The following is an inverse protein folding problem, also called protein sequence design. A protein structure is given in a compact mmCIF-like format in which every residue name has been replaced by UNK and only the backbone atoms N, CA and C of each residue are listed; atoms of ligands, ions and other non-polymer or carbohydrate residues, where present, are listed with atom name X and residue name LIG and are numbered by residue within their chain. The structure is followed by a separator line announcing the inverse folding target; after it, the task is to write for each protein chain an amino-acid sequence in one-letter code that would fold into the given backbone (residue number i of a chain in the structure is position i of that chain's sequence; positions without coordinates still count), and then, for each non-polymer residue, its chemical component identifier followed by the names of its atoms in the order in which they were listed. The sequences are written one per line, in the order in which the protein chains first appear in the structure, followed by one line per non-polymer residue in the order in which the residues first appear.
data_IF_824910385329
#
_entry.id   IF_824910385329
#
_cell.length_a   1.000
_cell.length_b   1.000
_cell.length_c   1.000
_cell.angle_alpha   90.00
_cell.angle_beta   90.00
_cell.angle_gamma   90.00
#
_symmetry.space_group_name_H-M   'P 1'
#
loop_
_entity.id
_entity.type
_entity.pdbx_description
1 polymer ?
#
# COMPACT_ATOMS: atom_id res chain seq x y z
N UNK A 1 -19.95 1.57 24.17
CA UNK A 1 -20.65 0.94 23.58
C UNK A 1 -20.69 -0.36 22.81
N UNK A 2 -21.40 -1.16 23.84
CA UNK A 2 -20.76 -2.79 23.61
C UNK A 2 -21.42 -3.70 22.23
N UNK A 3 -20.40 -3.65 21.15
CA UNK A 3 -20.66 -4.66 19.82
C UNK A 3 -21.41 -5.78 20.39
N UNK A 4 -22.80 -6.10 19.75
CA UNK A 4 -23.19 -7.35 19.71
C UNK A 4 -21.74 -8.98 19.25
N UNK A 5 -21.86 -9.94 19.69
CA UNK A 5 -20.92 -10.99 19.29
C UNK A 5 -20.84 -10.92 17.79
N UNK A 6 -21.70 -10.71 16.64
CA UNK A 6 -21.54 -10.62 15.68
C UNK A 6 -20.92 -9.29 14.97
N UNK A 7 -21.63 -7.93 15.46
CA UNK A 7 -20.58 -6.82 14.79
C UNK A 7 -19.43 -6.65 15.40
N UNK A 8 -18.75 -7.42 15.99
CA UNK A 8 -17.27 -7.68 16.79
C UNK A 8 -16.88 -8.52 15.46
N UNK A 9 -17.58 -9.69 15.20
CA UNK A 9 -17.10 -10.28 14.20
C UNK A 9 -16.87 -10.06 12.89
N UNK A 10 -18.04 -9.10 12.44
CA UNK A 10 -18.12 -8.56 11.22
C UNK A 10 -17.17 -7.61 11.18
N UNK A 11 -17.16 -7.31 12.35
CA UNK A 11 -15.79 -5.67 12.29
C UNK A 11 -14.53 -6.11 11.79
N UNK A 12 -13.92 -7.86 12.40
CA UNK A 12 -12.83 -7.85 12.13
C UNK A 12 -12.78 -8.81 10.98
N UNK A 13 -13.50 -9.09 10.52
CA UNK A 13 -13.33 -9.51 9.40
C UNK A 13 -13.46 -8.18 8.22
N UNK A 14 -14.08 -7.11 8.48
CA UNK A 14 -14.01 -5.84 7.51
C UNK A 14 -12.31 -5.91 7.56
N UNK A 15 -12.00 -5.68 9.03
CA UNK A 15 -10.40 -5.28 9.03
C UNK A 15 -9.36 -6.20 8.48
N UNK A 16 -9.96 -7.61 8.64
CA UNK A 16 -8.73 -8.27 7.74
C UNK A 16 -8.83 -8.45 6.96
N UNK A 17 -9.72 -7.95 5.85
CA UNK A 17 -10.17 -8.40 4.45
C UNK A 17 -9.55 -6.59 3.95
N UNK A 18 -9.58 -5.67 4.59
CA UNK A 18 -8.94 -4.14 4.36
C UNK A 18 -7.50 -4.36 4.73
N UNK A 19 -6.68 -5.18 5.79
CA UNK A 19 -5.89 -5.30 6.05
C UNK A 19 -4.61 -6.13 4.74
N UNK A 20 -5.68 -7.82 4.30
CA UNK A 20 -5.27 -8.27 2.78
C UNK A 20 -5.13 -7.28 1.65
N UNK A 21 -6.29 -6.18 1.44
CA UNK A 21 -5.89 -5.70 0.60
C UNK A 21 -5.15 -4.46 0.40
N UNK A 22 -4.46 -3.91 1.50
CA UNK A 22 -3.40 -3.03 1.44
C UNK A 22 -2.18 -4.16 1.94
N UNK A 23 -1.88 -4.73 2.47
CA UNK A 23 -0.76 -6.00 2.58
C UNK A 23 -0.13 -6.97 2.22
N UNK A 24 0.21 -7.21 1.28
CA UNK A 24 0.68 -8.27 0.59
C UNK A 24 2.05 -8.63 0.39
N UNK A 25 2.52 -9.45 0.66
CA UNK A 25 4.24 -9.82 0.38
C UNK A 25 4.53 -11.18 -0.05
N UNK A 26 5.39 -11.30 -1.06
CA UNK A 26 5.91 -12.47 -1.40
C UNK A 26 6.44 -13.24 -0.69
N UNK A 27 7.27 -12.90 0.40
CA UNK A 27 8.37 -13.10 1.50
C UNK A 27 7.79 -13.94 3.06
N UNK A 28 6.43 -13.35 3.37
CA UNK A 28 6.25 -14.05 4.51
C UNK A 28 5.42 -15.49 4.24
N UNK A 29 6.08 -16.56 5.27
CA UNK A 29 4.89 -17.81 5.25
C UNK A 29 3.57 -17.02 5.92
N UNK A 30 2.71 -16.73 5.32
CA UNK A 30 1.24 -16.56 5.98
C UNK A 30 0.79 -17.82 6.59
N UNK A 31 1.42 -18.83 7.86
CA UNK A 31 1.33 -19.62 8.53
C UNK A 31 0.44 -19.16 9.80
N UNK A 32 0.83 -17.68 10.08
CA UNK A 32 0.51 -16.79 10.98
C UNK A 32 -1.56 -16.39 10.47
N UNK A 33 -1.54 -15.81 9.30
CA UNK A 33 -3.34 -16.15 8.48
C UNK A 33 -3.61 -17.16 8.97
N UNK A 34 -3.42 -18.25 8.46
CA UNK A 34 -4.24 -19.89 8.53
C UNK A 34 -4.13 -20.06 10.03
N UNK A 35 -3.13 -19.46 11.25
CA UNK A 35 -3.45 -19.72 12.51
C UNK A 35 -4.34 -18.66 13.47
N UNK A 36 -4.25 -17.81 12.74
CA UNK A 36 -5.42 -16.48 13.43
C UNK A 36 -6.71 -17.04 12.36
N UNK A 37 -6.89 -16.84 11.33
CA UNK A 37 -8.28 -17.41 10.55
C UNK A 37 -8.56 -19.11 11.73
N UNK A 38 -7.67 -20.03 12.09
CA UNK A 38 -7.69 -21.24 12.86
C UNK A 38 -8.62 -21.08 14.00
N UNK A 39 -8.09 -19.63 14.90
CA UNK A 39 -8.33 -19.92 15.92
C UNK A 39 -9.79 -19.01 16.01
N UNK A 40 -9.92 -17.91 14.85
CA UNK A 40 -11.53 -17.24 14.82
C UNK A 40 -12.40 -18.70 14.46
N UNK A 41 -11.94 -19.45 13.54
CA UNK A 41 -12.36 -20.70 13.80
C UNK A 41 -12.94 -21.70 14.64
N UNK A 42 -12.00 -22.02 15.34
CA UNK A 42 -12.24 -22.43 16.38
C UNK A 42 -13.64 -21.98 17.20
N UNK A 43 -13.07 -20.80 17.40
CA UNK A 43 -14.83 -19.99 18.24
C UNK A 43 -15.98 -19.97 17.64
N UNK A 44 -15.70 -20.26 16.21
CA UNK A 44 -17.02 -20.21 15.70
C UNK A 44 -18.02 -21.70 15.33
N UNK A 45 -17.30 -22.87 15.59
CA UNK A 45 -17.52 -23.90 15.71
C UNK A 45 -17.64 -24.93 17.10
N UNK A 46 -18.65 -24.36 17.45
CA UNK A 46 -19.06 -25.42 18.91
C UNK A 46 -20.12 -26.13 18.39
N UNK A 47 -19.52 -27.19 17.72
CA UNK A 47 -20.56 -28.15 17.17
C UNK A 47 -19.28 -29.65 16.94
N UNK A 48 -19.79 -30.19 17.75
CA UNK A 48 -19.21 -32.17 17.99
C UNK A 48 -18.19 -32.11 17.40
N UNK A 49 -17.00 -32.73 17.71
CA UNK A 49 -16.03 -33.72 17.41
C UNK A 49 -16.58 -34.80 16.62
N UNK A 50 -16.23 -34.54 15.24
CA UNK A 50 -16.05 -35.67 13.99
C UNK A 50 -14.75 -36.12 13.97
N UNK A 51 -14.38 -37.08 14.63
CA UNK A 51 -13.18 -37.88 14.37
C UNK A 51 -13.26 -38.25 12.59
N UNK A 52 -12.48 -37.75 11.86
CA UNK A 52 -12.86 -38.43 10.39
C UNK A 52 -11.49 -39.28 10.54
N UNK A 53 -11.72 -40.76 10.33
CA UNK A 53 -11.04 -42.05 10.31
C UNK A 53 -10.85 -41.23 8.65
N UNK A 54 -9.22 -41.59 8.71
CA UNK A 54 -8.67 -41.59 7.44
C UNK A 54 -8.66 -43.03 6.84
N UNK A 55 -9.80 -43.17 5.82
CA UNK A 55 -9.88 -44.37 5.19
C UNK A 55 -8.49 -44.34 3.86
N UNK A 56 -7.77 -45.09 3.63
CA UNK A 56 -6.72 -44.71 2.47
C UNK A 56 -7.46 -44.80 1.09
N UNK A 57 -7.14 -43.21 0.72
CA UNK A 57 -7.24 -43.11 -0.79
C UNK A 57 -6.65 -43.90 -1.84
N UNK A 58 -6.75 -44.71 -2.32
CA UNK A 58 -5.65 -45.88 -3.16
C UNK A 58 -5.47 -45.12 -3.84
N UNK A 59 -4.29 -44.58 -4.63
CA UNK A 59 -3.49 -43.82 -5.49
C UNK A 59 -3.35 -44.74 -6.78
N UNK A 60 -4.25 -45.79 -7.24
CA UNK A 60 -3.35 -47.15 -8.43
C UNK A 60 -4.14 -46.58 -9.36
N UNK A 61 -5.51 -45.52 -9.76
CA UNK A 61 -6.01 -45.94 -10.41
C UNK A 61 -6.39 -43.81 -11.85
N UNK A 62 -5.09 -43.25 -11.30
CA UNK A 62 -5.07 -42.51 -12.18
C UNK A 62 -4.20 -42.72 -13.09
N UNK A 63 -4.50 -42.77 -14.50
CA UNK A 63 -4.24 -42.88 -16.00
C UNK A 63 -3.04 -41.35 -15.80
N UNK A 64 -2.47 -41.40 -16.62
CA UNK A 64 -1.62 -40.30 -17.07
C UNK A 64 -2.30 -39.64 -18.05
N UNK A 65 -2.54 -38.32 -18.23
CA UNK A 65 -2.91 -37.62 -19.04
C UNK A 65 -1.71 -37.42 -20.33
N UNK A 66 -2.11 -37.70 -21.40
CA UNK A 66 -1.18 -37.46 -22.65
C UNK A 66 -0.47 -35.93 -22.80
N UNK A 67 0.82 -36.37 -22.95
CA UNK A 67 1.34 -34.76 -22.85
C UNK A 67 1.04 -34.46 -24.11
N UNK A 68 0.27 -33.76 -24.78
CA UNK A 68 -0.06 -32.56 -25.82
C UNK A 68 1.05 -31.46 -25.48
N UNK A 69 2.25 -31.60 -26.76
CA UNK A 69 3.17 -30.82 -26.66
C UNK A 69 2.36 -29.14 -27.21
N UNK A 70 2.14 -28.54 -26.45
CA UNK A 70 1.89 -27.23 -26.58
C UNK A 70 3.11 -26.72 -27.51
N UNK A 71 2.78 -25.79 -28.13
CA UNK A 71 4.67 -24.84 -29.32
C UNK A 71 4.95 -24.46 -28.13
N UNK A 72 6.37 -23.90 -28.63
CA UNK A 72 7.55 -23.18 -27.47
C UNK A 72 6.90 -22.25 -27.41
N UNK A 73 6.43 -21.60 -26.66
CA UNK A 73 6.34 -20.00 -26.17
C UNK A 73 6.92 -20.33 -24.80
N UNK A 74 8.00 -19.97 -24.65
CA UNK A 74 8.72 -20.02 -23.52
C UNK A 74 8.16 -18.81 -22.57
N UNK A 75 7.34 -18.70 -21.71
CA UNK A 75 6.87 -18.24 -20.88
C UNK A 75 8.16 -17.66 -19.93
N UNK A 76 8.42 -16.62 -20.46
CA UNK A 76 9.31 -15.85 -19.24
C UNK A 76 8.97 -15.76 -17.96
N UNK A 77 9.81 -16.26 -17.04
CA UNK A 77 9.65 -16.79 -15.77
C UNK A 77 9.51 -14.73 -15.05
N UNK A 78 8.91 -14.61 -14.22
CA UNK A 78 8.50 -13.31 -13.83
C UNK A 78 10.30 -12.90 -13.35
N UNK A 79 10.69 -12.02 -13.24
CA UNK A 79 11.87 -11.71 -12.46
C UNK A 79 11.41 -11.72 -10.91
N UNK A 80 13.36 -12.00 -10.19
CA UNK A 80 13.21 -12.98 -8.43
C UNK A 80 12.72 -11.39 -7.95
N UNK A 81 12.41 -11.41 -6.91
CA UNK A 81 12.94 -10.49 -6.05
C UNK A 81 14.53 -10.14 -5.77
N UNK A 82 15.05 -10.61 -5.89
CA UNK A 82 16.70 -10.34 -5.89
C UNK A 82 16.73 -9.49 -7.41
N UNK A 83 16.45 -9.76 -8.24
CA UNK A 83 16.59 -9.35 -10.16
C UNK A 83 16.12 -7.56 -10.04
N UNK A 84 14.90 -7.81 -8.96
CA UNK A 84 14.33 -6.47 -8.87
C UNK A 84 14.67 -5.69 -8.18
N UNK A 85 15.61 -5.92 -6.79
CA UNK A 85 15.41 -5.21 -5.94
C UNK A 85 17.36 -4.75 -6.83
N UNK A 86 18.16 -5.67 -7.32
CA UNK A 86 19.24 -4.85 -7.86
C UNK A 86 19.03 -3.39 -9.34
N UNK A 87 17.91 -3.87 -10.11
CA UNK A 87 17.60 -2.98 -10.97
C UNK A 87 16.89 -1.92 -10.15
N UNK A 88 16.25 -1.57 -9.02
CA UNK A 88 15.99 -0.65 -8.20
C UNK A 88 17.34 0.10 -7.41
N UNK A 89 18.09 -0.79 -7.13
CA UNK A 89 19.09 -0.22 -6.58
C UNK A 89 19.89 0.55 -7.40
N UNK A 90 20.65 -0.40 -8.21
CA UNK A 90 21.39 0.34 -9.68
C UNK A 90 20.35 2.05 -10.16
N UNK A 91 18.95 1.47 -10.20
CA UNK A 91 18.63 2.90 -10.76
C UNK A 91 18.91 4.18 -10.10
N UNK A 92 18.67 3.95 -8.45
CA UNK A 92 18.55 4.81 -7.59
C UNK A 92 20.21 5.49 -7.76
N UNK A 93 21.03 4.53 -7.71
CA UNK A 93 22.59 4.87 -7.45
C UNK A 93 22.78 5.78 -8.51
N UNK A 94 22.19 5.59 -9.61
CA UNK A 94 22.42 6.69 -10.74
C UNK A 94 21.45 7.75 -10.94
N UNK A 95 21.05 7.88 -9.82
CA UNK A 95 20.42 9.49 -9.85
C UNK A 95 21.99 10.20 -9.00
N UNK A 96 21.53 11.63 -9.98
CA UNK A 96 22.24 12.63 -9.46
C UNK A 96 22.14 13.87 -8.57
N UNK A 97 22.67 13.58 -7.58
CA UNK A 97 22.24 14.27 -6.55
C UNK A 97 22.49 16.37 -6.89
N UNK A 98 23.25 16.54 -7.91
CA UNK A 98 23.48 17.92 -8.14
C UNK A 98 22.29 17.67 -9.61
N UNK A 99 21.79 17.18 -10.27
CA UNK A 99 21.12 17.92 -11.22
C UNK A 99 19.56 17.95 -10.41
N UNK A 100 19.29 16.92 -8.88
CA UNK A 100 18.23 16.99 -8.14
C UNK A 100 18.34 18.29 -7.57
N UNK A 101 19.20 18.80 -7.10
CA UNK A 101 19.08 20.05 -7.07
C UNK A 101 18.88 21.47 -7.44
N UNK A 102 19.79 21.17 -9.04
CA UNK A 102 19.19 22.17 -9.83
C UNK A 102 17.93 22.09 -10.42
N UNK A 103 17.38 21.01 -10.30
CA UNK A 103 15.81 20.88 -10.52
C UNK A 103 15.02 21.41 -9.54
N UNK A 104 15.41 21.33 -8.29
CA UNK A 104 14.79 22.37 -7.27
C UNK A 104 14.99 23.52 -7.29
N UNK A 105 16.08 23.68 -7.48
CA UNK A 105 16.79 25.59 -7.54
C UNK A 105 15.89 25.78 -8.40
N UNK A 106 15.48 25.80 -9.62
CA UNK A 106 14.37 26.22 -10.51
C UNK A 106 13.04 26.42 -10.44
N UNK A 107 12.51 25.73 -9.54
CA UNK A 107 11.75 25.97 -8.82
C UNK A 107 11.21 26.67 -7.41
N UNK A 108 12.84 27.06 -6.78
CA UNK A 108 12.97 28.12 -6.01
C UNK A 108 13.43 29.25 -6.48
N UNK A 109 13.10 30.15 -7.92
CA UNK A 109 13.57 31.00 -8.22
C UNK A 109 15.45 31.38 -8.59
N UNK A 110 16.21 29.80 -8.72
CA UNK A 110 17.62 29.76 -8.90
C UNK A 110 18.29 30.09 -7.58
N UNK A 111 17.41 29.80 -6.36
CA UNK A 111 18.35 29.92 -4.97
C UNK A 111 19.41 28.60 -5.02
N UNK A 112 20.41 28.88 -4.56
CA UNK A 112 21.32 27.66 -4.35
C UNK A 112 20.61 26.94 -3.26
N UNK A 113 20.42 25.39 -3.47
CA UNK A 113 20.33 24.14 -2.30
C UNK A 113 21.28 23.19 -1.98
N UNK A 114 21.17 22.17 -1.41
CA UNK A 114 22.23 21.34 -1.14
C UNK A 114 20.89 20.04 -0.65
N UNK A 115 21.31 18.84 -1.34
CA UNK A 115 20.87 17.74 -1.08
C UNK A 115 21.24 17.48 0.59
N UNK A 116 20.45 17.14 1.59
CA UNK A 116 20.65 17.35 2.68
C UNK A 116 20.64 15.75 3.28
N UNK A 117 19.80 15.37 2.89
CA UNK A 117 19.18 13.68 3.06
C UNK A 117 18.11 13.06 2.13
N UNK A 118 18.64 11.66 1.75
CA UNK A 118 18.23 10.55 1.05
C UNK A 118 17.54 9.44 1.48
N UNK A 119 16.46 9.48 0.78
CA UNK A 119 15.57 8.15 1.44
C UNK A 119 15.12 7.63 0.21
N UNK A 120 15.36 6.06 0.00
CA UNK A 120 14.08 4.98 -0.70
C UNK A 120 13.07 4.65 -0.41
N UNK A 121 12.14 4.71 -0.76
CA UNK A 121 10.78 3.62 -0.34
C UNK A 121 10.61 2.59 -1.45
N UNK A 122 9.77 1.56 -1.85
CA UNK A 122 9.55 0.46 -2.55
C UNK A 122 9.05 1.31 -4.09
N UNK A 123 8.88 2.19 -4.38
CA UNK A 123 8.39 3.12 -5.58
C UNK A 123 9.42 4.55 -5.75
N UNK A 124 9.82 4.65 -4.89
CA UNK A 124 10.42 6.42 -5.00
C UNK A 124 11.72 6.35 -4.29
N UNK A 125 12.65 7.12 -5.12
CA UNK A 125 13.67 7.88 -4.51
C UNK A 125 13.31 9.32 -3.94
N UNK A 126 13.61 9.91 -2.88
CA UNK A 126 13.46 10.78 -2.14
C UNK A 126 14.37 11.54 -1.70
N UNK A 127 14.77 12.95 -1.94
CA UNK A 127 15.99 13.68 -2.44
C UNK A 127 15.32 14.88 -1.11
N UNK A 128 15.61 14.75 0.35
CA UNK A 128 15.57 16.25 1.43
C UNK A 128 16.49 17.21 0.48
N UNK A 129 16.22 18.59 0.21
CA UNK A 129 16.76 19.74 -0.18
C UNK A 129 16.61 20.67 0.06
N UNK A 130 17.90 21.73 1.08
CA UNK A 130 17.47 22.60 1.79
C UNK A 130 17.89 23.99 1.22
N UNK A 131 17.27 24.72 1.52
CA UNK A 131 17.33 26.30 0.90
C UNK A 131 18.53 27.36 1.80
N UNK A 132 19.73 26.87 1.96
CA UNK A 132 20.43 28.21 2.79
C UNK A 132 20.31 27.09 4.44
N UNK A 133 20.52 27.86 5.26
CA UNK A 133 20.67 27.50 6.76
C UNK A 133 19.46 27.64 7.32
N UNK A 134 18.68 28.81 7.07
CA UNK A 134 17.17 28.66 7.56
C UNK A 134 16.12 29.13 6.41
N UNK A 135 16.61 28.59 5.53
CA UNK A 135 16.02 28.09 4.22
C UNK A 135 14.54 27.19 4.72
N UNK A 136 13.45 27.20 3.34
CA UNK A 136 12.79 26.17 3.47
C UNK A 136 13.17 24.49 3.36
N UNK A 137 13.15 23.41 3.41
CA UNK A 137 12.84 21.92 3.09
C UNK A 137 12.49 21.42 2.02
N UNK A 138 12.20 21.20 1.17
CA UNK A 138 11.71 20.08 0.19
C UNK A 138 12.72 19.23 -0.13
N UNK A 139 11.37 18.12 -0.51
CA UNK A 139 11.30 16.58 -0.84
C UNK A 139 11.44 16.09 -2.39
N UNK A 140 12.39 16.28 -3.38
CA UNK A 140 11.99 16.02 -4.29
C UNK A 140 12.46 14.18 -4.60
N UNK A 141 10.40 13.67 -4.86
CA UNK A 141 10.28 12.00 -5.06
C UNK A 141 10.88 11.79 -6.50
N UNK A 142 11.47 11.38 -6.94
CA UNK A 142 11.84 10.34 -8.08
C UNK A 142 11.00 9.19 -8.15
N UNK A 143 10.60 9.07 -9.01
CA UNK A 143 9.77 7.39 -9.48
C UNK A 143 10.88 6.63 -9.74
N UNK A 144 10.96 5.03 -9.43
CA UNK A 144 11.52 4.04 -9.85
C UNK A 144 10.89 3.36 -10.60
N UNK A 145 10.93 4.27 -12.48
CA UNK A 145 10.37 3.94 -13.50
C UNK A 145 10.74 2.37 -13.43
N UNK A 146 11.79 1.49 -13.49
CA UNK A 146 11.62 0.41 -14.27
C UNK A 146 10.99 -1.03 -13.50
N UNK A 147 10.76 -0.44 -12.33
CA UNK A 147 9.58 -1.48 -11.61
C UNK A 147 7.82 -1.20 -11.44
N UNK A 148 8.06 0.05 -12.43
CA UNK A 148 6.13 0.56 -12.35
C UNK A 148 5.71 0.48 -13.67
N UNK A 149 4.57 -0.07 -14.11
CA UNK A 149 3.95 -0.06 -14.91
C UNK A 149 3.16 1.32 -15.48
N UNK A 150 3.16 2.30 -16.54
CA UNK A 150 2.47 3.71 -16.48
C UNK A 150 2.60 4.65 -15.16
N UNK A 151 3.76 4.67 -15.02
CA UNK A 151 4.82 5.59 -14.02
C UNK A 151 3.91 7.17 -13.93
N UNK A 152 3.22 7.61 -14.95
CA UNK A 152 2.83 8.91 -15.07
C UNK A 152 1.33 9.14 -14.48
N UNK A 153 0.52 8.08 -14.89
CA UNK A 153 -0.52 8.36 -14.31
C UNK A 153 -0.67 8.42 -12.70
N UNK A 154 -0.02 7.50 -12.20
CA UNK A 154 0.74 7.45 -10.52
C UNK A 154 0.63 8.83 -9.73
N UNK A 155 1.78 9.39 -10.40
CA UNK A 155 2.16 10.92 -10.29
C UNK A 155 0.83 12.07 -10.21
N UNK A 156 0.63 12.09 -11.80
CA UNK A 156 -0.91 12.57 -11.64
C UNK A 156 -1.87 11.88 -10.55
N UNK A 157 -2.07 11.08 -10.33
CA UNK A 157 -3.24 10.63 -9.14
C UNK A 157 -2.45 10.97 -7.90
N UNK A 158 -1.52 10.92 -7.28
CA UNK A 158 -0.63 11.78 -5.92
C UNK A 158 -1.40 12.89 -6.45
N UNK A 159 -0.61 14.12 -7.08
CA UNK A 159 -0.61 15.13 -6.90
C UNK A 159 -2.01 15.59 -6.81
N UNK A 160 -2.80 15.00 -8.01
CA UNK A 160 -4.55 15.28 -7.71
C UNK A 160 -4.94 15.13 -6.35
N UNK A 161 -4.48 13.87 -6.01
CA UNK A 161 -5.21 13.53 -4.07
C UNK A 161 -4.39 14.51 -3.17
N UNK A 162 -3.31 14.94 -3.50
CA UNK A 162 -2.59 15.75 -2.26
C UNK A 162 -3.57 17.04 -2.58
N UNK A 163 -3.37 17.73 -3.58
CA UNK A 163 -3.97 18.88 -4.00
C UNK A 163 -5.55 19.07 -3.65
N UNK A 164 -6.58 17.83 -4.13
CA UNK A 164 -8.14 17.80 -3.39
C UNK A 164 -7.88 18.05 -1.81
N UNK A 165 -6.98 16.85 -1.17
CA UNK A 165 -7.19 17.18 0.08
C UNK A 165 -6.64 18.62 0.88
N UNK A 166 -5.95 19.05 0.39
CA UNK A 166 -5.26 20.61 0.72
C UNK A 166 -6.50 21.76 0.25
N UNK A 167 -7.09 21.56 -0.55
CA UNK A 167 -8.28 22.75 -0.80
C UNK A 167 -9.81 21.86 0.15
N UNK A 168 -10.07 20.60 0.11
CA UNK A 168 -11.19 20.25 0.39
C UNK A 168 -11.87 19.74 2.16
N UNK A 169 -9.88 19.73 2.80
CA UNK A 169 -10.29 19.39 3.86
C UNK A 169 -9.65 19.70 4.84
N UNK A 170 -9.07 19.41 6.22
CA UNK A 170 -8.35 20.17 7.34
C UNK A 170 -7.03 18.78 7.53
N UNK A 171 -6.99 17.83 6.54
CA UNK A 171 -5.79 16.73 6.93
C UNK A 171 -4.43 17.71 6.06
N UNK A 172 -3.65 17.49 6.91
CA UNK A 172 -2.37 18.50 7.20
C UNK A 172 -1.77 17.14 6.17
N UNK A 173 -1.02 17.71 4.40
CA UNK A 173 -0.63 17.09 3.27
C UNK A 173 0.25 18.02 2.90
N UNK A 174 1.35 17.81 2.49
CA UNK A 174 2.89 17.93 1.73
C UNK A 174 1.97 19.04 0.66
N UNK A 175 2.52 20.30 0.97
CA UNK A 175 2.14 21.14 -0.22
C UNK A 175 3.05 21.01 -1.86
N UNK A 176 2.41 20.49 -2.69
CA UNK A 176 2.78 20.05 -4.27
C UNK A 176 3.49 21.44 -4.70
N UNK A 177 4.64 21.62 -4.69
CA UNK A 177 5.38 22.64 -5.17
C UNK A 177 6.14 22.64 -7.06
N UNK A 178 5.63 21.54 -7.35
CA UNK A 178 5.92 20.88 -8.84
C UNK A 178 5.90 19.93 -9.49
N UNK A 179 5.65 19.15 -11.10
CA UNK A 179 5.63 17.83 -11.22
C UNK A 179 6.04 18.31 -12.33
N UNK A 180 6.78 16.87 -13.13
CA UNK A 180 7.33 16.89 -14.44
C UNK A 180 7.61 15.33 -14.81
N UNK A 181 8.02 14.96 -16.09
CA UNK A 181 8.46 13.68 -16.79
C UNK A 181 9.77 14.28 -17.78
N UNK A 182 9.61 15.20 -17.73
CA UNK A 182 10.63 15.70 -19.34
C UNK A 182 12.39 16.30 -18.77
N UNK A 183 13.17 15.66 -17.81
CA UNK A 183 14.17 15.84 -17.11
C UNK A 183 15.02 14.29 -17.18
N UNK A 184 16.63 14.72 -17.23
CA UNK A 184 17.33 14.25 -16.79
C UNK A 184 17.41 14.61 -15.73
N UNK A 185 17.69 13.31 -14.78
CA UNK A 185 17.94 12.94 -13.33
C UNK A 185 19.15 12.03 -12.94
N UNK A 186 19.68 11.79 -13.84
CA UNK A 186 20.90 10.59 -13.84
C UNK A 186 21.94 11.02 -14.43
N UNK A 187 22.69 10.69 -14.36
CA UNK A 187 24.51 10.66 -14.46
C UNK A 187 24.57 10.75 -15.81
N UNK A 188 24.07 9.34 -16.55
CA UNK A 188 24.39 9.99 -17.77
C UNK A 188 23.49 10.52 -18.73
N UNK A 189 22.66 11.13 -18.42
CA UNK A 189 21.35 12.10 -19.02
C UNK A 189 20.71 11.37 -20.08
N UNK A 190 20.66 10.17 -20.34
CA UNK A 190 20.15 9.12 -21.48
C UNK A 190 18.49 9.56 -21.68
N UNK A 191 17.66 9.44 -20.31
CA UNK A 191 16.71 9.22 -19.70
C UNK A 191 15.98 10.27 -19.40
N UNK A 192 15.04 10.55 -19.38
CA UNK A 192 14.24 11.61 -18.70
C UNK A 192 13.59 10.66 -17.67
N UNK A 193 13.33 11.57 -16.54
CA UNK A 193 12.98 10.88 -15.09
C UNK A 193 11.08 11.64 -14.61
N UNK A 194 10.63 10.95 -14.05
CA UNK A 194 9.32 11.42 -13.72
C UNK A 194 9.70 11.87 -12.47
N UNK A 195 9.48 13.12 -11.37
CA UNK A 195 9.41 13.85 -10.39
C UNK A 195 8.17 14.33 -9.75
N UNK A 196 8.27 14.57 -8.48
CA UNK A 196 7.15 15.28 -7.86
C UNK A 196 8.65 15.75 -6.65
N UNK A 197 8.25 17.67 -6.88
CA UNK A 197 8.77 18.24 -5.43
C UNK A 197 7.38 18.59 -4.66
N UNK A 198 7.77 18.40 -3.47
CA UNK A 198 7.09 18.75 -2.36
C UNK A 198 7.36 19.50 -1.16
N UNK A 199 6.80 20.53 -0.21
CA UNK A 199 7.35 20.67 1.11
C UNK A 199 7.71 19.47 1.84
N UNK A 200 9.06 19.73 2.70
CA UNK A 200 9.55 18.45 3.62
C UNK A 200 8.25 18.64 4.86
N UNK A 201 7.64 18.26 5.15
CA UNK A 201 6.99 17.97 6.81
C UNK A 201 8.08 17.97 7.85
N UNK A 202 7.94 19.14 8.90
CA UNK A 202 8.84 18.89 9.87
C UNK A 202 8.33 18.06 10.81
N UNK A 203 9.38 17.48 11.44
CA UNK A 203 8.67 16.38 12.55
C UNK A 203 9.30 14.85 12.12
N UNK A 204 9.05 13.29 12.32
CA UNK A 204 9.59 12.35 12.65
C UNK A 204 8.59 11.30 12.39
N UNK A 205 8.39 10.23 11.30
CA UNK A 205 7.40 9.12 11.22
C UNK A 205 7.10 8.64 12.66
N UNK A 206 5.46 8.41 13.08
CA UNK A 206 5.47 7.82 13.89
C UNK A 206 5.78 6.52 14.15
N UNK A 207 6.65 6.64 15.84
CA UNK A 207 7.26 5.19 16.29
C UNK A 207 6.00 4.68 17.21
N UNK A 208 5.68 3.32 17.16
CA UNK A 208 4.90 2.28 17.94
C UNK A 208 5.25 2.72 18.70
N UNK A 209 6.80 2.62 19.01
CA UNK A 209 6.88 2.32 20.85
C UNK A 209 6.55 3.86 21.66
N UNK A 210 7.13 4.73 20.92
CA UNK A 210 6.76 6.46 21.32
C UNK A 210 5.69 6.13 21.56
N UNK A 211 4.68 6.35 20.43
CA UNK A 211 3.08 6.28 20.86
C UNK A 211 2.61 5.47 22.11
N UNK A 212 3.17 4.09 23.09
CA UNK A 212 2.74 3.31 23.94
C UNK A 212 3.13 3.99 25.30
N UNK A 213 4.66 4.70 25.36
CA UNK A 213 6.00 4.91 26.30
C UNK A 213 4.86 6.68 26.23
N UNK A 214 4.59 7.51 25.75
CA UNK A 214 4.49 8.79 26.03
C UNK A 214 3.13 9.10 27.03
N UNK A 215 3.49 9.81 27.84
CA UNK A 215 2.46 10.37 28.93
C UNK A 215 0.70 10.48 27.88
N UNK A 216 -0.45 10.21 28.83
CA UNK A 216 -1.75 9.58 28.74
C UNK A 216 -2.18 10.87 27.97
N UNK A 217 -2.06 12.32 28.39
CA UNK A 217 -2.53 13.09 27.30
C UNK A 217 -2.31 13.61 26.19
N UNK A 218 -0.77 13.45 25.69
CA UNK A 218 -0.38 13.30 24.66
C UNK A 218 -0.42 12.17 23.41
N UNK A 219 -0.96 10.90 23.94
CA UNK A 219 -1.43 9.82 23.42
C UNK A 219 -2.94 10.34 23.02
N UNK A 220 -3.64 10.42 23.97
CA UNK A 220 -5.36 10.68 23.76
C UNK A 220 -5.39 12.24 22.69
N UNK A 221 -4.42 13.02 22.85
CA UNK A 221 -4.36 14.26 21.53
C UNK A 221 -4.36 13.68 20.18
N UNK A 222 -3.18 12.65 20.38
CA UNK A 222 -2.99 12.11 18.67
C UNK A 222 -4.14 11.05 18.01
N UNK A 223 -4.18 10.29 19.15
CA UNK A 223 -5.80 9.63 18.51
C UNK A 223 -7.14 10.20 18.39
N UNK A 224 -7.29 11.78 18.84
CA UNK A 224 -8.17 12.65 19.02
C UNK A 224 -8.21 13.02 17.59
N UNK A 225 -6.59 13.76 17.13
CA UNK A 225 -6.19 14.26 15.58
C UNK A 225 -6.82 13.31 14.34
N UNK A 226 -6.24 11.64 14.84
CA UNK A 226 -6.56 10.55 13.95
C UNK A 226 -7.45 10.46 13.57
N UNK A 227 -8.32 10.53 15.00
CA UNK A 227 -9.90 10.61 14.27
C UNK A 227 -10.75 11.75 13.42
N UNK A 228 -10.02 13.02 13.50
CA UNK A 228 -10.35 13.88 13.49
C UNK A 228 -9.84 13.55 11.57
N UNK A 229 -9.14 13.66 11.44
CA UNK A 229 -8.22 13.25 10.10
C UNK A 229 -9.44 12.03 9.69
N UNK A 230 -9.51 10.46 10.19
CA UNK A 230 -10.53 9.68 9.59
C UNK A 230 -11.76 10.45 8.75
N UNK A 231 -12.10 11.04 10.05
CA UNK A 231 -13.70 11.69 9.61
C UNK A 231 -13.82 12.89 8.55
N UNK A 232 -12.46 13.11 8.15
CA UNK A 232 -12.60 14.40 7.14
C UNK A 232 -12.12 13.27 5.85
N UNK A 233 -11.46 12.30 6.00
CA UNK A 233 -11.36 11.10 5.10
C UNK A 233 -13.08 10.58 4.42
N UNK A 234 -13.42 10.39 5.48
CA UNK A 234 -14.64 10.20 5.69
C UNK A 234 -16.00 10.45 4.87
N UNK A 235 -15.90 12.09 4.85
CA UNK A 235 -16.36 12.60 4.15
C UNK A 235 -16.45 12.84 2.38
N UNK A 236 -15.23 12.14 2.35
CA UNK A 236 -14.49 12.46 0.54
C UNK A 236 -15.58 11.56 0.05
N UNK A 237 -16.87 11.58 -0.92
CA UNK A 237 -17.74 10.40 -1.55
C UNK A 237 -17.61 10.72 -3.05
N UNK A 238 -17.70 9.76 -3.25
CA UNK A 238 -17.28 9.65 -5.24
C UNK A 238 -18.77 9.29 -5.23
N UNK A 239 -18.76 8.71 -6.97
CA UNK A 239 -20.16 7.90 -7.54
C UNK A 239 -19.90 6.70 -7.87
N UNK A 240 -17.96 6.92 -8.14
CA UNK A 240 -17.33 5.19 -8.69
C UNK A 240 -15.94 5.06 -7.60
N UNK A 241 -15.00 3.67 -7.59
CA UNK A 241 -13.77 3.45 -7.17
C UNK A 241 -13.10 3.74 -8.44
N UNK A 242 -12.06 4.46 -8.04
CA UNK A 242 -11.31 4.76 -8.54
C UNK A 242 -10.19 5.91 -8.32
N UNK A 243 -9.03 6.34 -8.78
CA UNK A 243 -8.04 6.99 -8.70
C UNK A 243 -8.24 8.38 -9.12
N UNK A 244 -8.50 9.27 -8.16
CA UNK A 244 -8.30 10.64 -7.85
C UNK A 244 -7.57 11.13 -9.63
N UNK A 245 -7.96 11.60 -10.57
CA UNK A 245 -7.28 11.90 -11.61
C UNK A 245 -7.38 13.70 -12.24
N UNK A 246 -6.48 14.49 -12.64
CA UNK A 246 -6.81 15.58 -12.95
C UNK A 246 -7.75 15.59 -14.19
N UNK A 247 -8.66 17.20 -13.86
CA UNK A 247 -9.84 16.69 -14.74
C UNK A 247 -9.49 17.17 -16.46
N UNK A 248 -9.23 17.07 -17.22
CA UNK A 248 -9.31 17.26 -18.48
C UNK A 248 -9.62 18.42 -18.85
N UNK A 249 -10.51 19.09 -18.15
CA UNK A 249 -11.48 20.87 -18.68
C UNK A 249 -10.18 21.60 -17.85
N UNK A 250 -9.58 21.00 -17.15
CA UNK A 250 -8.56 22.28 -16.27
C UNK A 250 -9.06 22.27 -15.03
N UNK A 251 -10.48 22.45 -14.55
CA UNK A 251 -11.36 22.07 -13.32
C UNK A 251 -10.25 21.31 -12.56
N UNK A 252 -10.21 22.76 -11.24
CA UNK A 252 -9.98 21.75 -9.87
C UNK A 252 -10.86 21.02 -9.39
N UNK A 253 -12.11 20.26 -10.04
CA UNK A 253 -12.38 18.69 -9.46
C UNK A 253 -11.72 18.23 -10.00
N UNK A 254 -11.36 16.80 -9.44
CA UNK A 254 -10.64 15.80 -9.82
C UNK A 254 -11.85 14.76 -10.47
N UNK A 255 -11.55 13.94 -11.49
CA UNK A 255 -12.03 12.92 -12.31
C UNK A 255 -11.66 11.84 -11.61
N UNK A 256 -12.47 10.33 -11.80
CA UNK A 256 -12.08 9.39 -11.18
C UNK A 256 -11.71 8.31 -12.81
N UNK A 257 -10.36 8.32 -12.55
CA UNK A 257 -9.46 7.33 -13.62
C UNK A 257 -9.71 5.93 -13.34
N UNK A 258 -9.00 5.17 -13.39
CA UNK A 258 -8.45 3.72 -13.39
C UNK A 258 -7.80 3.52 -12.03
N UNK A 259 -7.91 2.30 -11.51
CA UNK A 259 -7.94 2.00 -10.08
C UNK A 259 -6.27 1.48 -10.57
N UNK A 260 -5.53 3.01 -10.04
CA UNK A 260 -4.35 2.40 -9.71
C UNK A 260 -3.63 2.05 -7.85
N UNK A 261 -3.77 0.48 -8.30
CA UNK A 261 -3.44 -0.56 -7.28
C UNK A 261 -1.75 -0.95 -6.31
N UNK A 262 -1.32 -0.39 -5.28
CA UNK A 262 0.27 -0.96 -5.17
C UNK A 262 -0.09 -2.37 -5.46
N UNK A 263 -0.76 -3.22 -4.93
CA UNK A 263 -0.57 -4.89 -5.11
C UNK A 263 -0.74 -5.17 -6.88
N UNK A 264 -1.85 -4.39 -7.95
CA UNK A 264 -1.04 -4.88 -9.15
C UNK A 264 -0.07 -4.42 -9.60
N UNK A 265 0.53 -2.67 -9.02
CA UNK A 265 1.85 -2.32 -9.48
C UNK A 265 3.03 -3.23 -9.16
N UNK A 266 2.94 -3.97 -7.78
CA UNK A 266 3.58 -5.14 -7.64
C UNK A 266 3.71 -6.25 -8.32
N UNK A 267 2.55 -6.85 -8.59
CA UNK A 267 2.14 -7.86 -9.38
C UNK A 267 2.56 -7.46 -10.84
N UNK A 268 2.94 -6.36 -11.39
CA UNK A 268 3.27 -5.61 -12.95
C UNK A 268 1.72 -6.31 -13.55
N UNK A 269 0.69 -5.88 -12.97
CA UNK A 269 -0.48 -5.92 -13.78
C UNK A 269 -0.98 -4.90 -14.26
N UNK A 270 -1.91 -4.50 -14.97
CA UNK A 270 -2.18 -3.52 -15.81
C UNK A 270 -3.46 -2.82 -14.68
N UNK A 271 -3.72 -1.67 -14.50
CA UNK A 271 -4.34 -0.39 -14.05
C UNK A 271 -5.69 -1.16 -14.41
N UNK A 272 -6.54 -1.63 -13.82
CA UNK A 272 -8.46 -1.72 -14.35
C UNK A 272 -8.90 -0.61 -14.26
N UNK A 273 -10.46 -0.23 -15.07
CA UNK A 273 -10.49 0.64 -15.07
C UNK A 273 -11.82 1.05 -13.60
N UNK A 274 -12.09 2.16 -13.73
CA UNK A 274 -13.17 2.66 -12.48
C UNK A 274 -14.22 1.33 -12.21
N UNK A 275 -14.82 0.93 -11.12
CA UNK A 275 -15.79 0.48 -10.55
C UNK A 275 -17.02 0.88 -10.15
N UNK A 276 -18.07 0.44 -10.52
CA UNK A 276 -19.39 1.28 -10.26
C UNK A 276 -20.02 0.57 -8.75
N UNK A 277 -19.35 -0.55 -8.42
CA UNK A 277 -20.14 -1.21 -7.92
C UNK A 277 -18.88 -2.13 -6.80
N UNK A 278 -19.33 -2.55 -5.42
CA UNK A 278 -18.98 -2.80 -3.96
C UNK A 278 -18.42 -4.48 -4.58
N UNK A 279 -19.35 -4.65 -4.82
CA UNK A 279 -19.14 -6.21 -5.67
C UNK A 279 -17.69 -6.60 -6.64
N UNK A 280 -17.98 -5.76 -7.18
CA UNK A 280 -16.87 -5.61 -8.69
C UNK A 280 -15.61 -5.82 -8.11
N UNK A 281 -15.60 -4.24 -7.38
CA UNK A 281 -14.18 -4.04 -6.58
C UNK A 281 -13.51 -5.44 -5.79
N UNK A 282 -14.60 -6.05 -4.75
CA UNK A 282 -14.18 -6.69 -4.01
C UNK A 282 -13.51 -8.06 -4.39
N UNK A 283 -13.88 -8.59 -5.44
CA UNK A 283 -13.65 -9.73 -6.60
C UNK A 283 -12.24 -9.32 -7.39
N UNK A 284 -12.24 -7.99 -7.68
CA UNK A 284 -10.92 -7.72 -8.47
C UNK A 284 -10.23 -7.79 -7.54
N UNK A 285 -10.16 -7.42 -5.72
CA UNK A 285 -9.38 -7.23 -4.96
C UNK A 285 -8.83 -8.79 -4.45
N UNK A 286 -9.92 -9.94 -4.43
CA UNK A 286 -9.60 -11.03 -3.83
C UNK A 286 -9.01 -12.20 -5.24
N UNK A 287 -8.89 -10.94 -6.34
CA UNK A 287 -8.11 -11.79 -7.99
C UNK A 287 -6.44 -11.23 -7.33
N UNK A 288 -6.63 -10.05 -6.80
CA UNK A 288 -5.24 -9.73 -6.36
C UNK A 288 -4.45 -10.45 -5.19
N UNK A 289 -5.56 -10.62 -4.60
CA UNK A 289 -4.57 -11.67 -3.55
C UNK A 289 -4.53 -12.81 -3.82
N UNK A 290 -5.44 -13.60 -4.52
CA UNK A 290 -5.10 -14.59 -5.30
C UNK A 290 -3.92 -14.79 -5.98
N UNK A 291 -3.72 -13.63 -6.54
CA UNK A 291 -2.65 -13.72 -7.73
C UNK A 291 -0.76 -14.04 -7.06
N UNK A 292 -1.30 -13.52 -5.49
CA UNK A 292 0.27 -13.32 -4.88
C UNK A 292 0.59 -15.04 -4.96
N UNK A 293 -0.46 -15.77 -4.41
CA UNK A 293 -0.15 -17.21 -4.29
C UNK A 293 0.41 -17.99 -5.87
N UNK A 294 -0.08 -17.30 -6.99
CA UNK A 294 -0.11 -18.54 -7.96
C UNK A 294 2.00 -18.66 -8.56
N UNK A 295 2.81 -17.93 -7.74
CA UNK A 295 3.71 -18.03 -8.23
C UNK A 295 4.68 -18.95 -7.44
N UNK A 296 5.37 -19.42 -7.65
CA UNK A 296 5.86 -21.33 -6.87
C UNK A 296 6.94 -20.12 -6.15
N UNK A 297 6.91 -20.87 -5.07
CA UNK A 297 7.71 -20.55 -3.55
C UNK A 297 8.40 -21.36 -3.53
N UNK A 298 9.85 -21.16 -3.74
CA UNK A 298 11.17 -22.23 -3.47
C UNK A 298 11.06 -23.19 -2.52
N UNK A 299 10.21 -22.42 -1.67
CA UNK A 299 10.86 -23.35 0.40
C UNK A 299 9.65 -23.81 0.14
N UNK A 300 8.37 -23.88 -0.85
CA UNK A 300 6.72 -24.78 -0.32
C UNK A 300 6.60 -26.00 -0.58
N UNK A 301 6.41 -26.67 0.84
CA UNK A 301 6.02 -27.99 0.66
C UNK A 301 4.43 -28.71 -0.18
N UNK A 302 4.44 -29.86 -0.25
CA UNK A 302 3.02 -29.66 -1.28
C UNK A 302 1.64 -29.30 -0.04
N UNK A 303 2.30 -29.41 1.37
CA UNK A 303 1.25 -29.33 2.48
C UNK A 303 0.98 -28.20 2.71
N UNK A 304 2.38 -27.30 2.41
CA UNK A 304 2.33 -25.86 2.34
C UNK A 304 1.13 -25.08 1.42
N UNK A 305 1.03 -25.70 0.02
CA UNK A 305 0.63 -25.33 -1.08
C UNK A 305 -0.91 -25.60 -0.52
N UNK A 306 -1.13 -27.02 -0.16
CA UNK A 306 -3.02 -27.33 0.44
C UNK A 306 -3.19 -26.14 1.16
N UNK A 307 -2.52 -25.88 2.17
CA UNK A 307 -3.15 -25.33 2.81
C UNK A 307 -3.43 -23.56 2.85
N UNK A 308 -2.12 -23.12 1.39
CA UNK A 308 -2.83 -22.24 0.57
C UNK A 308 -4.21 -22.21 -0.33
N UNK A 309 -4.07 -22.85 -0.67
CA UNK A 309 -5.49 -22.82 -1.43
C UNK A 309 -6.49 -23.39 -0.84
N UNK A 310 -6.82 -23.86 0.35
CA UNK A 310 -7.79 -24.19 1.14
C UNK A 310 -7.63 -23.03 1.74
N UNK A 311 -6.90 -21.92 2.39
CA UNK A 311 -7.27 -20.49 2.85
C UNK A 311 -7.86 -19.52 2.45
N UNK A 312 -7.41 -19.55 0.54
CA UNK A 312 -8.03 -19.12 -0.58
C UNK A 312 -9.30 -19.21 -0.90
N UNK A 313 -9.85 -20.52 -0.58
CA UNK A 313 -11.50 -21.03 -0.71
C UNK A 313 -11.94 -20.20 0.36
N UNK A 314 -11.70 -20.21 1.64
CA UNK A 314 -12.14 -19.80 2.42
C UNK A 314 -12.42 -18.19 2.64
N UNK A 315 -11.27 -17.56 1.65
CA UNK A 315 -11.31 -16.18 1.95
C UNK A 315 -12.19 -16.06 1.07
N UNK A 316 -12.14 -16.65 -0.30
CA UNK A 316 -13.52 -15.89 -1.44
C UNK A 316 -14.76 -15.48 -0.39
N UNK A 317 -15.05 -16.51 0.26
CA UNK A 317 -16.18 -16.53 0.69
C UNK A 317 -16.34 -15.02 1.89
N UNK A 318 -15.43 -14.89 2.61
CA UNK A 318 -15.42 -13.78 3.56
C UNK A 318 -15.72 -12.68 2.60
N UNK A 319 -14.69 -12.66 0.96
CA UNK A 319 -14.90 -11.25 0.62
C UNK A 319 -16.26 -11.05 -0.27
N UNK A 320 -17.08 -11.67 -0.05
CA UNK A 320 -18.47 -11.61 -0.39
C UNK A 320 -19.39 -11.66 0.65
N UNK A 321 -19.36 -11.96 2.03
CA UNK A 321 -19.75 -11.89 2.93
C UNK A 321 -19.44 -10.52 3.40
N UNK A 322 -18.89 -9.95 3.18
CA UNK A 322 -18.48 -8.25 3.86
C UNK A 322 -19.04 -6.96 2.77
N UNK A 323 -19.76 -7.94 1.81
CA UNK A 323 -20.72 -7.46 0.57
C UNK A 323 -21.95 -6.73 0.88
N UNK A 324 -22.40 -5.54 1.76
CA UNK A 324 -23.73 -5.43 2.05
C UNK A 324 -24.16 -4.94 0.53
N UNK A 325 -25.27 -5.28 0.23
CA UNK A 325 -26.15 -5.40 -0.90
C UNK A 325 -26.65 -3.89 -0.89
N UNK A 326 -27.31 -3.28 0.32
CA UNK A 326 -27.32 -1.73 0.05
C UNK A 326 -26.38 -0.82 -0.25
N UNK A 327 -25.09 -0.70 0.05
CA UNK A 327 -24.31 -0.30 -0.11
C UNK A 327 -23.43 -0.20 -1.69
N UNK A 328 -23.65 -1.48 -2.26
CA UNK A 328 -23.11 -2.11 -3.36
C UNK A 328 -22.82 -0.62 -4.53
N UNK A 329 -24.11 0.07 -4.47
CA UNK A 329 -23.78 1.24 -5.71
C UNK A 329 -22.90 2.31 -5.09
N UNK A 330 -22.44 2.26 -3.97
CA UNK A 330 -21.79 3.73 -3.24
C UNK A 330 -22.69 4.59 -2.94
N UNK A 331 -22.58 5.37 -2.50
CA UNK A 331 -21.46 6.46 -2.49
C UNK A 331 -19.72 5.35 -2.07
N UNK A 332 -18.92 5.89 -2.55
CA UNK A 332 -17.97 5.15 -1.81
C UNK A 332 -16.76 6.14 -1.64
N UNK A 333 -15.60 5.72 -0.68
CA UNK A 333 -14.83 6.65 0.33
C UNK A 333 -13.54 6.95 -0.35
N UNK A 334 -12.80 8.23 -0.53
CA UNK A 334 -11.53 8.28 -0.68
C UNK A 334 -10.54 7.23 0.85
N UNK A 335 -9.49 6.67 0.01
CA UNK A 335 -8.66 6.11 1.38
C UNK A 335 -7.20 6.09 0.83
N UNK A 336 -6.77 6.31 2.16
CA UNK A 336 -5.50 6.49 1.88
C UNK A 336 -4.63 4.96 1.17
N UNK A 337 -5.20 3.67 1.83
CA UNK A 337 -5.07 2.68 1.57
C UNK A 337 -3.25 2.19 2.05
N UNK A 338 -3.06 3.06 2.87
CA UNK A 338 -1.85 2.94 3.51
C UNK A 338 -0.97 3.72 4.68
N UNK A 339 -1.90 3.60 5.05
CA UNK A 339 -1.83 4.90 6.64
C UNK A 339 -1.09 4.05 7.59
N UNK A 340 -0.12 3.87 7.52
CA UNK A 340 0.85 3.15 8.66
C UNK A 340 1.65 4.16 9.47
N UNK A 341 2.09 4.12 10.57
CA UNK A 341 2.89 4.79 11.37
C UNK A 341 4.10 6.00 10.71
N UNK A 342 4.55 4.86 10.14
CA UNK A 342 6.03 5.84 8.72
C UNK A 342 5.44 7.00 8.08
N UNK A 343 4.13 6.74 7.25
CA UNK A 343 3.40 7.59 7.12
C UNK A 343 2.18 8.89 7.67
N UNK A 344 2.42 8.59 8.91
CA UNK A 344 2.08 10.19 9.90
C UNK A 344 3.40 10.67 10.41
N UNK A 345 3.50 11.64 10.04
CA UNK A 345 4.26 12.89 10.35
C UNK A 345 3.98 12.97 12.02
N UNK A 346 4.78 13.37 13.13
CA UNK A 346 4.54 13.73 13.94
C UNK A 346 5.38 15.06 14.50
N UNK A 347 5.01 15.65 15.32
CA UNK A 347 6.18 16.73 16.54
C UNK A 347 6.02 16.05 17.29
N UNK A 348 7.06 16.35 18.41
CA UNK A 348 7.84 16.23 19.47
C UNK A 348 6.88 15.50 20.61
N UNK A 349 5.22 15.69 20.77
CA UNK A 349 4.55 15.98 21.50
C UNK A 349 3.24 14.91 21.28
N UNK A 350 3.80 14.30 20.02
CA UNK A 350 2.68 13.52 19.24
C UNK A 350 1.26 14.28 18.79
N UNK A 351 1.81 15.49 18.04
CA UNK A 351 0.95 16.60 17.38
C UNK A 351 0.95 16.01 15.81
N UNK A 352 -0.04 15.50 15.11
CA UNK A 352 0.35 15.24 13.79
C UNK A 352 0.39 16.55 12.83
N UNK A 353 1.67 16.21 12.22
CA UNK A 353 2.18 17.50 11.30
C UNK A 353 1.80 17.19 9.76
N UNK A 354 1.69 15.73 9.31
CA UNK A 354 1.21 15.65 8.08
C UNK A 354 1.19 14.44 7.96
N UNK A 355 0.14 13.99 6.88
CA UNK A 355 -0.18 12.84 6.71
C UNK A 355 0.39 12.75 5.09
N UNK A 356 1.82 11.61 4.44
CA UNK A 356 2.19 11.91 3.55
C UNK A 356 2.33 10.22 2.95
N UNK A 357 2.58 10.14 1.43
CA UNK A 357 2.60 9.14 0.98
C UNK A 357 1.29 8.69 0.19
N UNK A 358 0.78 9.35 -0.72
CA UNK A 358 -0.90 9.50 -1.25
C UNK A 358 -0.66 8.47 -2.12
N UNK A 359 0.44 7.90 -2.82
CA UNK A 359 0.62 7.40 -4.35
C UNK A 359 -0.09 6.33 -4.74
N UNK A 360 -0.93 5.86 -4.29
CA UNK A 360 -1.91 4.54 -4.36
C UNK A 360 -3.34 4.92 -3.33
N UNK A 361 -3.47 5.84 -3.09
CA UNK A 361 -4.89 6.71 -2.66
C UNK A 361 -6.04 6.18 -3.84
N UNK A 362 -6.79 5.93 -3.17
CA UNK A 362 -7.95 5.01 -4.15
C UNK A 362 -9.70 5.61 -3.95
N UNK A 363 -10.56 6.13 -4.04
CA UNK A 363 -12.10 5.58 -3.41
C UNK A 363 -12.33 3.99 -3.36
N UNK A 364 -13.11 3.57 -2.39
CA UNK A 364 -13.09 2.08 -2.13
C UNK A 364 -14.56 2.15 -1.92
N UNK A 365 -15.15 0.91 -1.79
CA UNK A 365 -16.50 0.99 -0.99
C UNK A 365 -16.32 1.62 0.79
N UNK A 366 -17.65 2.17 1.41
CA UNK A 366 -17.60 2.51 2.69
C UNK A 366 -17.32 2.08 3.92
N UNK A 367 -18.10 0.23 3.68
CA UNK A 367 -18.48 -0.97 4.19
C UNK A 367 -16.40 -1.37 4.58
N UNK A 368 -15.40 -1.63 3.85
CA UNK A 368 -13.86 -1.45 3.72
C UNK A 368 -12.86 -0.28 4.02
N UNK A 369 -13.86 0.76 4.54
CA UNK A 369 -13.43 1.99 5.04
C UNK A 369 -12.97 1.79 6.42
N UNK A 370 -12.40 1.36 7.50
CA UNK A 370 -11.66 1.08 8.35
C UNK A 370 -10.25 1.74 8.69
N UNK A 371 -10.34 1.89 9.85
CA UNK A 371 -9.04 2.66 10.69
C UNK A 371 -7.79 1.47 10.41
N UNK A 372 -6.72 2.23 10.22
CA UNK A 372 -5.54 1.44 10.60
C UNK A 372 -5.39 0.10 11.82
N UNK A 373 -4.62 -1.01 10.91
CA UNK A 373 -4.94 -2.21 12.01
C UNK A 373 -3.80 -2.09 13.15
N UNK A 374 -2.85 -1.38 13.09
CA UNK A 374 -1.79 -0.91 14.41
C UNK A 374 -2.44 -0.38 15.17
N UNK A 375 -3.52 0.39 15.06
CA UNK A 375 -4.30 0.88 16.13
C UNK A 375 -5.05 -0.08 17.10
N UNK A 376 -5.25 -1.24 16.48
CA UNK A 376 -5.72 -2.35 17.52
C UNK A 376 -4.71 -2.71 18.11
N UNK A 377 -3.67 -2.75 17.26
CA UNK A 377 -2.58 -3.35 18.49
C UNK A 377 -2.41 -5.07 17.57
N UNK A 378 -3.16 -5.18 16.46
CA UNK A 378 -3.09 -6.04 15.53
C UNK A 378 -1.73 -6.21 14.67
N UNK A 379 -1.01 -5.26 14.68
CA UNK A 379 0.21 -5.81 13.79
C UNK A 379 0.90 -5.54 15.15
N UNK A 380 1.63 -6.79 15.79
CA UNK A 380 2.89 -6.84 16.89
C UNK A 380 3.98 -6.58 16.49
N UNK A 381 4.98 -6.28 17.05
CA UNK A 381 6.36 -5.57 17.57
C UNK A 381 7.18 -6.69 16.75
N UNK A 382 6.78 -8.30 17.05
CA UNK A 382 7.16 -9.62 15.99
C UNK A 382 6.54 -9.26 14.95
N UNK A 383 5.54 -9.36 14.50
CA UNK A 383 4.91 -9.18 13.10
C UNK A 383 5.70 -8.19 11.95
N UNK A 384 6.84 -7.23 12.72
CA UNK A 384 6.97 -6.40 12.13
C UNK A 384 8.42 -6.53 10.87
N UNK A 385 8.94 -7.72 11.70
CA UNK A 385 10.16 -8.40 11.11
C UNK A 385 9.97 -9.41 9.82
N UNK A 386 8.27 -9.88 10.48
CA UNK A 386 7.88 -11.27 8.75
C UNK A 386 6.89 -10.44 7.94
N UNK A 387 5.80 -9.49 8.67
CA UNK A 387 5.35 -9.16 7.61
C UNK A 387 5.91 -8.23 6.78
N UNK A 388 6.60 -7.40 7.25
CA UNK A 388 7.08 -6.11 6.24
C UNK A 388 8.36 -6.55 6.29
N UNK A 389 9.06 -7.56 5.47
CA UNK A 389 9.89 -7.85 5.05
C UNK A 389 10.41 -7.54 3.82
N UNK A 390 11.01 -6.25 4.07
CA UNK A 390 12.49 -5.51 3.82
C UNK A 390 13.22 -6.75 4.26
N UNK A 391 13.92 -7.75 3.09
CA UNK A 391 14.93 -8.48 3.83
C UNK A 391 15.71 -7.97 4.64
N UNK A 392 15.93 -8.67 5.83
CA UNK A 392 17.10 -8.28 6.30
C UNK A 392 17.81 -9.07 5.89
N UNK A 393 19.12 -8.14 5.56
CA UNK A 393 20.28 -8.66 4.77
C UNK A 393 21.57 -8.10 5.64
N UNK A 394 21.97 -8.82 5.62
CA UNK A 394 23.67 -8.61 6.44
C UNK A 394 24.04 -7.05 5.71
N UNK A 395 24.18 -6.03 6.42
CA UNK A 395 25.31 -4.66 5.94
C UNK A 395 25.01 -3.37 6.37
N UNK A 396 24.98 -3.22 7.23
CA UNK A 396 25.03 -1.58 7.95
C UNK A 396 24.38 -0.67 7.35
N UNK A 397 22.82 -0.98 7.74
CA UNK A 397 22.16 0.01 7.55
C UNK A 397 21.09 1.03 8.99
N UNK A 398 21.49 1.73 9.03
CA UNK A 398 21.37 2.53 10.08
C UNK A 398 19.61 3.45 9.55
N UNK A 399 18.95 2.92 10.46
CA UNK A 399 17.82 3.17 11.08
C UNK A 399 17.19 4.43 10.73
N UNK A 400 15.94 4.73 9.90
CA UNK A 400 15.65 6.19 9.78
C UNK A 400 16.39 7.07 9.23
#
# INVERSE_FOLDING_TARGET
MKLTTNESTLLSLRYWVSYAIRFHSPSTPWTLATVYLYKLWGQLFHFASVTIKTDEINISNFNEPEVRTLGSNAQEFPATEDQELQVKNTFIESLDSDAICALASRYNNGKPCQVVNRKSGSFNACFFVKFGQDGPEWVVRILIEPILDNPWDKVLSEVTTIEYLERNTRIPVPHVRAYGRDIGLTKTGRRTQMFVIADAIQGEPLDKKLLMEVEEEHRRNFFSQLIDILTDIRQLEFPLIGSLMPNPDGSREPVLGPVISMSAATLRLPSRPSFASAREYMMYQFGLVSSFFSPPVSNHTVDDIKHEIFALDGMERIFDQLIDPQLDKGLFVLNHLDLRGSNIIVGKKLQIQGIIDWEFANTVPRQVFTPPSWITGHDSIDTNKQMHAVPQRSGREEQW
#
